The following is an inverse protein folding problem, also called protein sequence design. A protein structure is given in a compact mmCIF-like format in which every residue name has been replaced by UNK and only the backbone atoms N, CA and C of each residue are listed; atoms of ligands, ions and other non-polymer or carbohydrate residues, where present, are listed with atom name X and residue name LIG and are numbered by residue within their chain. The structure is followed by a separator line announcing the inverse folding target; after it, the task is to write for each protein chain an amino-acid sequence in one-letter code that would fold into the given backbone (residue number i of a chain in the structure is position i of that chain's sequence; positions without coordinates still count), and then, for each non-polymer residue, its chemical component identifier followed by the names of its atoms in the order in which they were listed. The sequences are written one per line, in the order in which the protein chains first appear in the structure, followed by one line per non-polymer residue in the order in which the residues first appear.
data_IF_295320281585
#
_entry.id   IF_295320281585
#
_cell.length_a   1.000
_cell.length_b   1.000
_cell.length_c   1.000
_cell.angle_alpha   90.00
_cell.angle_beta   90.00
_cell.angle_gamma   90.00
#
_symmetry.space_group_name_H-M   'P 1'
#
loop_
_entity.id
_entity.type
_entity.pdbx_description
1 polymer ?
#
# COMPACT_ATOMS: atom_id res chain seq x y z
N UNK A 1 20.69 -37.62 -27.04
CA UNK A 1 21.34 -37.76 -25.09
C UNK A 1 22.34 -36.64 -25.31
N UNK A 2 22.04 -35.75 -24.43
CA UNK A 2 21.19 -35.87 -23.16
C UNK A 2 20.38 -34.60 -22.98
N UNK A 3 19.42 -33.62 -23.04
CA UNK A 3 19.18 -32.38 -21.87
C UNK A 3 19.01 -33.05 -20.33
N UNK A 4 19.24 -31.73 -19.57
CA UNK A 4 18.86 -31.91 -18.42
C UNK A 4 20.06 -31.65 -17.73
N UNK A 5 20.42 -30.36 -17.17
CA UNK A 5 21.31 -30.21 -15.93
C UNK A 5 21.13 -28.61 -15.78
N UNK A 6 19.85 -28.28 -15.32
CA UNK A 6 19.71 -26.23 -14.83
C UNK A 6 18.68 -26.50 -14.15
N UNK A 7 18.89 -25.79 -13.11
CA UNK A 7 17.61 -25.63 -11.83
C UNK A 7 18.60 -26.70 -11.01
N UNK A 8 19.62 -26.83 -10.11
CA UNK A 8 19.37 -27.08 -8.65
C UNK A 8 20.85 -26.81 -7.72
N UNK A 9 20.68 -25.58 -7.17
CA UNK A 9 21.88 -25.19 -6.19
C UNK A 9 21.27 -23.27 -5.54
N UNK A 10 20.59 -23.25 -4.87
CA UNK A 10 20.26 -21.89 -4.07
C UNK A 10 19.31 -22.63 -2.99
N UNK A 11 19.75 -22.99 -1.87
CA UNK A 11 19.63 -23.46 -0.49
C UNK A 11 20.27 -23.71 0.71
N UNK A 12 20.47 -22.92 1.81
CA UNK A 12 20.58 -23.68 2.91
C UNK A 12 22.09 -24.78 3.04
N UNK A 13 22.86 -24.84 4.22
CA UNK A 13 23.02 -24.59 5.61
C UNK A 13 24.14 -24.86 6.20
N UNK A 14 24.75 -23.82 7.19
CA UNK A 14 24.56 -22.68 7.98
C UNK A 14 25.64 -22.52 8.79
N UNK A 15 25.67 -21.93 10.14
CA UNK A 15 26.53 -21.50 11.21
C UNK A 15 27.74 -21.70 11.76
N UNK A 16 28.90 -20.99 11.51
CA UNK A 16 29.44 -21.09 12.82
C UNK A 16 30.37 -19.87 12.72
N UNK A 17 31.14 -19.24 13.28
CA UNK A 17 30.92 -18.42 14.75
C UNK A 17 30.38 -17.45 14.92
N UNK A 18 30.08 -17.46 16.11
CA UNK A 18 29.56 -16.54 17.36
C UNK A 18 28.66 -16.79 18.34
N UNK A 19 29.33 -17.16 19.33
CA UNK A 19 29.48 -17.17 20.85
C UNK A 19 29.31 -16.26 21.58
N UNK A 20 28.60 -15.56 22.35
CA UNK A 20 28.47 -14.02 22.85
C UNK A 20 29.43 -13.45 24.29
N UNK A 21 29.72 -12.37 23.92
CA UNK A 21 30.42 -11.74 24.84
C UNK A 21 29.48 -10.62 25.54
N UNK A 22 28.44 -11.28 26.43
CA UNK A 22 28.20 -10.44 28.02
C UNK A 22 28.21 -10.61 29.19
N UNK A 23 28.78 -9.71 29.55
CA UNK A 23 28.67 -9.44 31.28
C UNK A 23 27.91 -7.98 30.83
N UNK A 24 27.77 -7.22 32.57
CA UNK A 24 26.87 -6.15 33.19
C UNK A 24 27.20 -6.20 34.21
N UNK A 25 27.76 -5.18 35.18
CA UNK A 25 28.55 -3.84 34.99
C UNK A 25 29.04 -3.79 36.45
N UNK A 26 30.21 -3.05 36.13
CA UNK A 26 31.14 -2.10 37.22
C UNK A 26 31.43 -0.73 37.09
N UNK A 27 30.81 0.09 38.08
CA UNK A 27 31.09 1.21 38.21
C UNK A 27 32.50 1.95 37.96
N UNK A 28 32.57 2.64 37.15
CA UNK A 28 32.93 4.55 36.97
C UNK A 28 33.77 4.93 36.33
N UNK A 29 33.09 6.13 36.00
CA UNK A 29 33.91 7.17 35.01
C UNK A 29 33.94 7.14 33.76
N UNK A 30 32.96 7.12 32.90
CA UNK A 30 32.90 7.86 31.54
C UNK A 30 32.33 9.27 31.42
N UNK A 31 33.00 10.58 30.79
CA UNK A 31 32.27 12.03 30.60
C UNK A 31 32.12 11.49 29.47
N UNK A 32 31.01 11.96 29.25
CA UNK A 32 30.79 12.56 27.90
C UNK A 32 31.21 13.66 27.34
N UNK A 33 32.15 13.25 26.61
CA UNK A 33 32.71 14.20 25.06
C UNK A 33 31.91 14.21 23.92
N UNK A 34 31.63 15.10 23.25
CA UNK A 34 30.72 14.72 22.69
C UNK A 34 31.22 15.93 21.51
N UNK A 35 32.48 15.11 21.04
CA UNK A 35 33.16 15.43 19.75
C UNK A 35 34.04 14.52 18.91
N UNK A 36 34.20 14.67 17.70
CA UNK A 36 33.87 13.80 16.21
C UNK A 36 32.47 12.64 15.85
N UNK A 37 31.33 13.62 15.37
CA UNK A 37 30.62 13.23 14.50
C UNK A 37 31.61 12.33 13.16
N UNK A 38 31.01 10.97 13.49
CA UNK A 38 31.47 9.97 12.08
C UNK A 38 30.64 10.16 11.01
N UNK A 39 31.08 10.68 9.94
CA UNK A 39 30.91 10.93 8.79
C UNK A 39 31.41 10.03 7.79
N UNK A 40 30.28 9.17 7.71
CA UNK A 40 30.36 7.75 6.88
C UNK A 40 29.27 8.77 5.74
N UNK A 41 30.17 9.09 4.61
CA UNK A 41 29.85 9.22 3.38
C UNK A 41 29.81 8.03 3.15
N UNK A 42 28.14 7.22 2.68
CA UNK A 42 28.05 6.11 2.41
C UNK A 42 27.63 6.19 0.81
N UNK A 43 28.37 7.01 -0.22
CA UNK A 43 27.98 7.15 -1.31
C UNK A 43 29.27 6.50 -2.29
N UNK A 44 30.36 6.34 -1.51
CA UNK A 44 31.63 5.56 -2.75
C UNK A 44 31.18 4.18 -2.35
N UNK A 45 30.73 3.17 -1.39
CA UNK A 45 30.25 2.16 -1.35
C UNK A 45 29.28 1.59 -1.87
N UNK A 46 28.51 2.48 -2.22
CA UNK A 46 27.06 2.18 -3.12
C UNK A 46 27.34 2.12 -4.63
N UNK A 47 28.14 3.20 -5.19
CA UNK A 47 28.99 3.19 -6.60
C UNK A 47 29.73 2.27 -6.56
N UNK A 48 30.40 2.23 -5.94
CA UNK A 48 31.41 0.73 -6.12
C UNK A 48 30.41 -0.59 -7.06
N UNK A 49 29.44 -1.20 -5.82
CA UNK A 49 28.46 -2.07 -6.20
C UNK A 49 27.92 -1.67 -7.60
N UNK A 50 27.44 -0.65 -7.38
CA UNK A 50 26.74 0.35 -8.82
C UNK A 50 27.65 -0.37 -10.47
N UNK A 51 28.62 0.11 -10.27
CA UNK A 51 29.38 0.09 -11.38
C UNK A 51 29.73 -1.71 -11.34
N UNK A 52 29.89 -2.62 -10.24
CA UNK A 52 30.40 -3.59 -10.75
C UNK A 52 28.80 -4.43 -11.24
N UNK A 53 27.83 -3.73 -11.01
CA UNK A 53 26.76 -4.20 -12.02
C UNK A 53 26.70 -3.82 -12.92
N UNK A 54 27.35 -2.99 -13.51
CA UNK A 54 27.25 -2.25 -15.15
C UNK A 54 28.39 -3.34 -16.11
N UNK A 55 28.93 -3.68 -15.32
CA UNK A 55 30.30 -4.37 -15.98
C UNK A 55 29.61 -6.16 -16.18
N UNK A 56 28.91 -6.53 -15.57
CA UNK A 56 28.27 -8.09 -15.60
C UNK A 56 27.11 -7.44 -16.55
N UNK A 57 26.53 -6.32 -16.56
CA UNK A 57 25.16 -6.44 -18.02
C UNK A 57 26.27 -6.27 -19.53
N UNK A 58 27.45 -5.42 -19.45
CA UNK A 58 28.20 -5.02 -20.39
C UNK A 58 28.38 -6.32 -21.05
N UNK A 59 29.10 -7.53 -20.22
CA UNK A 59 29.49 -8.74 -20.49
C UNK A 59 28.52 -9.62 -20.52
N UNK A 60 27.28 -9.66 -20.78
CA UNK A 60 26.08 -10.65 -21.03
C UNK A 60 25.90 -9.74 -22.36
N UNK A 61 25.75 -8.50 -22.47
CA UNK A 61 25.45 -7.59 -24.04
C UNK A 61 26.25 -7.99 -24.92
N UNK A 62 27.58 -8.16 -24.73
CA UNK A 62 28.30 -8.60 -25.70
C UNK A 62 28.28 -10.24 -25.98
N UNK A 63 27.97 -11.21 -24.89
CA UNK A 63 28.30 -12.52 -24.87
C UNK A 63 26.87 -13.12 -26.22
N UNK A 64 25.71 -11.89 -26.35
CA UNK A 64 25.10 -12.23 -26.74
C UNK A 64 25.09 -11.76 -28.63
N UNK A 65 26.14 -11.28 -28.94
CA UNK A 65 26.40 -10.72 -30.24
C UNK A 65 26.84 -11.78 -31.39
N UNK A 66 27.47 -12.71 -30.25
CA UNK A 66 28.50 -13.92 -31.78
C UNK A 66 27.30 -15.17 -31.78
N UNK A 67 26.86 -15.37 -33.15
CA UNK A 67 26.01 -16.54 -33.44
C UNK A 67 25.56 -16.20 -34.93
N UNK A 68 26.87 -16.17 -36.26
CA UNK A 68 26.81 -16.18 -36.96
C UNK A 68 26.77 -17.38 -37.92
N UNK A 69 25.60 -17.52 -38.87
CA UNK A 69 25.66 -19.09 -39.20
C UNK A 69 26.38 -19.51 -40.68
N UNK A 70 26.71 -19.93 -40.66
CA UNK A 70 27.11 -20.69 -42.23
C UNK A 70 26.31 -21.17 -43.59
N UNK A 71 26.44 -20.22 -44.19
CA UNK A 71 25.44 -21.14 -45.44
C UNK A 71 25.88 -20.47 -47.17
N UNK A 72 26.30 -21.09 -48.02
CA UNK A 72 26.29 -21.26 -49.32
C UNK A 72 26.50 -19.76 -50.26
N UNK A 73 27.75 -19.45 -50.67
CA UNK A 73 27.50 -18.16 -51.87
C UNK A 73 26.91 -18.18 -52.93
N UNK A 74 26.41 -17.84 -53.10
CA UNK A 74 25.86 -17.16 -54.85
C UNK A 74 26.39 -15.68 -55.49
N UNK A 75 27.64 -16.53 -57.02
CA UNK A 75 27.76 -14.79 -57.20
C UNK A 75 27.17 -14.04 -57.53
N UNK A 76 27.63 -12.76 -58.02
CA UNK A 76 26.80 -11.37 -58.70
C UNK A 76 26.38 -11.42 -60.15
N UNK A 77 25.13 -10.95 -60.03
CA UNK A 77 24.81 -10.74 -61.59
C UNK A 77 25.79 -9.31 -62.05
N UNK A 78 25.36 -9.67 -63.46
CA UNK A 78 26.03 -8.33 -64.27
C UNK A 78 25.71 -7.14 -64.92
N UNK A 79 26.10 -5.91 -64.69
CA UNK A 79 25.18 -4.69 -64.67
C UNK A 79 25.04 -4.26 -66.21
N UNK A 80 23.05 -3.99 -65.93
CA UNK A 80 22.88 -3.78 -67.34
C UNK A 80 23.18 -2.37 -67.41
N UNK A 81 22.61 -1.93 -69.17
CA UNK A 81 23.02 -0.70 -69.88
C UNK A 81 22.56 0.49 -69.22
N UNK A 82 22.63 1.94 -68.91
CA UNK A 82 21.83 3.20 -69.20
C UNK A 82 20.53 3.22 -69.88
N UNK A 83 19.61 3.75 -69.26
CA UNK A 83 18.45 3.94 -70.51
C UNK A 83 18.78 5.34 -70.81
N UNK A 84 17.74 5.64 -71.83
CA UNK A 84 17.85 7.59 -71.96
C UNK A 84 16.97 8.16 -70.76
N UNK A 85 17.33 9.52 -71.28
CA UNK A 85 16.80 10.58 -70.46
C UNK A 85 15.24 10.93 -70.90
N UNK A 86 14.08 10.59 -70.04
CA UNK A 86 12.85 11.09 -70.57
C UNK A 86 12.59 12.66 -70.34
N UNK A 87 11.83 13.39 -71.31
CA UNK A 87 11.62 14.55 -71.16
C UNK A 87 10.88 15.46 -69.75
N UNK A 88 10.49 16.32 -69.52
CA UNK A 88 10.52 16.84 -68.47
C UNK A 88 8.61 17.17 -68.39
N UNK A 89 8.47 16.52 -67.37
CA UNK A 89 6.98 16.31 -67.56
C UNK A 89 5.65 17.88 -67.33
N UNK A 90 4.52 17.73 -67.87
CA UNK A 90 3.33 18.91 -67.85
C UNK A 90 3.55 19.40 -66.51
N UNK A 91 3.00 20.47 -66.35
CA UNK A 91 3.16 21.20 -65.29
C UNK A 91 1.86 20.75 -64.56
N UNK A 92 1.17 20.78 -63.55
CA UNK A 92 0.42 19.87 -62.82
C UNK A 92 -1.15 21.53 -62.80
N UNK A 93 -2.22 20.89 -63.28
CA UNK A 93 -2.96 22.08 -62.12
C UNK A 93 -3.15 22.54 -61.10
N UNK A 94 -3.92 24.22 -60.59
CA UNK A 94 -3.79 24.65 -59.20
C UNK A 94 -4.77 23.14 -58.30
N UNK A 95 -4.40 23.46 -57.13
CA UNK A 95 -5.66 22.90 -56.57
C UNK A 95 -6.59 23.60 -56.03
N UNK A 96 -7.94 22.59 -56.38
CA UNK A 96 -8.78 23.00 -55.62
C UNK A 96 -8.66 23.46 -54.05
N UNK A 97 -9.31 24.77 -53.72
CA UNK A 97 -9.76 24.89 -52.43
C UNK A 97 -9.90 24.31 -51.19
N UNK A 98 -9.91 24.19 -49.97
CA UNK A 98 -10.02 23.46 -48.84
C UNK A 98 -11.63 23.28 -48.47
N UNK A 99 -12.46 22.46 -47.97
CA UNK A 99 -13.92 22.84 -47.90
C UNK A 99 -13.95 23.07 -46.45
N UNK A 100 -14.78 23.82 -45.97
CA UNK A 100 -14.76 24.70 -44.14
C UNK A 100 -15.17 23.18 -43.43
N UNK A 101 -14.41 23.50 -42.28
CA UNK A 101 -14.41 22.19 -41.37
C UNK A 101 -15.61 22.53 -40.65
N UNK A 102 -16.75 21.72 -40.44
CA UNK A 102 -17.94 21.44 -39.92
C UNK A 102 -17.66 21.53 -38.39
N UNK A 103 -19.07 21.61 -37.71
CA UNK A 103 -18.89 22.33 -36.16
C UNK A 103 -18.44 21.07 -35.67
N UNK A 104 -17.95 21.49 -34.38
CA UNK A 104 -18.06 20.28 -33.38
C UNK A 104 -18.84 19.94 -32.96
N UNK A 105 -18.85 18.85 -32.54
CA UNK A 105 -19.60 18.26 -31.91
C UNK A 105 -20.12 18.67 -30.45
N UNK A 106 -21.47 18.24 -30.04
CA UNK A 106 -21.17 18.55 -28.61
C UNK A 106 -20.27 18.07 -27.60
N UNK A 107 -20.17 18.69 -26.46
CA UNK A 107 -19.30 18.41 -25.03
C UNK A 107 -19.79 16.90 -24.65
N UNK A 108 -18.87 15.88 -24.28
CA UNK A 108 -19.19 14.99 -23.24
C UNK A 108 -20.05 15.48 -22.27
N UNK A 109 -20.58 14.74 -21.18
CA UNK A 109 -21.41 14.53 -19.79
C UNK A 109 -20.01 15.05 -19.02
N UNK A 110 -20.38 15.74 -18.68
CA UNK A 110 -19.14 15.99 -17.13
C UNK A 110 -18.83 14.75 -16.72
N UNK A 111 -17.24 14.32 -16.23
CA UNK A 111 -17.24 13.23 -15.43
C UNK A 111 -17.76 13.51 -13.83
N UNK A 112 -17.53 12.35 -13.20
CA UNK A 112 -18.34 12.18 -11.92
C UNK A 112 -17.75 13.03 -11.18
N UNK A 113 -18.66 14.47 -10.63
CA UNK A 113 -18.21 15.20 -9.54
C UNK A 113 -17.94 14.86 -8.42
N UNK A 114 -16.72 14.85 -7.57
CA UNK A 114 -16.48 14.31 -6.26
C UNK A 114 -17.45 15.54 -5.40
N UNK A 115 -18.28 14.99 -4.91
CA UNK A 115 -18.79 15.65 -3.57
C UNK A 115 -18.55 15.18 -2.50
N UNK A 116 -17.91 16.18 -1.71
CA UNK A 116 -17.04 15.93 -0.65
C UNK A 116 -18.12 15.03 0.14
N UNK A 117 -17.45 13.72 1.15
CA UNK A 117 -18.32 12.31 1.43
C UNK A 117 -18.74 12.95 2.91
N UNK A 118 -19.88 13.48 3.26
CA UNK A 118 -20.19 13.84 4.47
C UNK A 118 -19.32 13.13 5.93
N UNK A 119 -18.39 14.46 6.10
CA UNK A 119 -18.08 14.16 7.62
C UNK A 119 -16.70 13.08 7.30
N UNK A 120 -16.17 12.77 5.80
CA UNK A 120 -14.92 11.90 5.81
C UNK A 120 -13.95 13.12 6.47
N UNK A 121 -12.60 12.56 7.16
CA UNK A 121 -11.69 13.41 8.13
C UNK A 121 -10.34 12.59 7.84
N UNK A 122 -10.28 11.63 7.06
CA UNK A 122 -9.20 10.92 6.73
C UNK A 122 -9.48 9.74 5.45
N UNK A 123 -9.00 9.83 4.52
CA UNK A 123 -9.09 8.63 3.35
C UNK A 123 -7.48 7.95 2.85
N UNK A 124 -6.84 7.16 2.88
CA UNK A 124 -5.46 6.30 2.73
C UNK A 124 -5.80 5.44 1.63
N UNK A 125 -5.82 5.61 0.12
CA UNK A 125 -6.07 4.62 -0.83
C UNK A 125 -5.09 3.27 -0.42
N UNK A 126 -4.14 3.55 0.51
CA UNK A 126 -3.19 2.25 0.65
C UNK A 126 -2.75 1.95 -0.99
N UNK A 127 -1.99 1.93 -2.00
CA UNK A 127 -1.72 1.66 -2.69
C UNK A 127 -0.76 2.24 -3.30
N UNK A 128 0.04 1.99 -4.34
CA UNK A 128 1.15 2.14 -5.34
C UNK A 128 1.24 3.51 -5.55
N UNK A 129 0.29 4.23 -6.35
CA UNK A 129 0.43 5.19 -6.81
C UNK A 129 0.25 6.51 -5.13
N UNK A 130 -0.69 6.50 -4.27
CA UNK A 130 -0.53 6.96 -2.99
C UNK A 130 -0.08 6.80 -1.93
N UNK A 131 0.57 5.55 -2.00
CA UNK A 131 1.47 5.12 -0.90
C UNK A 131 0.39 5.02 0.42
N UNK A 132 0.68 5.93 1.73
CA UNK A 132 0.21 6.22 2.57
C UNK A 132 -0.34 7.93 2.89
N UNK A 133 0.10 8.43 1.50
CA UNK A 133 -1.01 9.52 1.49
C UNK A 133 -2.61 10.10 1.97
N UNK A 134 -2.89 11.00 2.83
CA UNK A 134 -4.33 11.30 2.91
C UNK A 134 -4.95 12.19 1.97
N UNK A 135 -5.39 11.44 1.33
CA UNK A 135 -6.08 12.26 0.23
C UNK A 135 -7.85 12.65 0.27
N UNK A 136 -8.16 12.72 1.70
CA UNK A 136 -9.46 13.43 2.33
C UNK A 136 -8.53 15.08 2.60
N UNK A 137 -8.08 15.28 2.43
CA UNK A 137 -7.19 16.89 2.00
C UNK A 137 -6.95 17.40 3.94
N UNK A 138 -7.51 16.52 4.82
CA UNK A 138 -6.57 17.15 5.95
C UNK A 138 -5.29 16.84 6.07
N UNK A 139 -4.51 16.00 5.26
CA UNK A 139 -3.02 16.03 5.60
C UNK A 139 -2.55 15.35 6.85
N UNK A 140 -3.05 14.18 6.99
CA UNK A 140 -2.82 13.27 7.76
C UNK A 140 -2.50 12.18 7.40
N UNK A 141 -1.14 12.71 6.18
CA UNK A 141 -0.14 11.75 5.03
C UNK A 141 0.57 11.17 6.46
N UNK A 142 0.41 9.63 5.88
CA UNK A 142 1.17 8.40 7.03
C UNK A 142 2.69 8.58 6.21
N UNK A 143 3.01 7.52 7.62
CA UNK A 143 5.11 6.93 7.22
C UNK A 143 4.30 5.55 6.82
N UNK A 144 5.21 5.17 5.89
CA UNK A 144 5.12 3.46 6.01
C UNK A 144 6.59 2.68 6.58
N UNK A 145 6.79 1.47 7.00
CA UNK A 145 7.47 1.15 7.60
C UNK A 145 7.46 -0.41 7.29
N UNK A 146 8.49 -0.72 6.38
CA UNK A 146 8.65 -2.17 5.98
C UNK A 146 7.00 -2.68 5.33
N UNK A 147 6.54 -2.27 4.58
CA UNK A 147 5.37 -2.99 3.45
C UNK A 147 5.79 -3.04 2.15
N UNK A 148 4.93 -3.98 1.53
CA UNK A 148 5.17 -4.07 0.01
C UNK A 148 3.77 -3.52 -0.60
N UNK A 149 3.80 -4.13 -1.88
CA UNK A 149 2.92 -3.53 -2.71
C UNK A 149 2.53 -4.52 -2.89
N UNK A 150 0.66 -4.96 -3.34
CA UNK A 150 -0.24 -6.15 -3.76
C UNK A 150 -0.55 -5.35 -4.46
N UNK A 151 -1.94 -6.61 -5.14
CA UNK A 151 -3.29 -6.53 -5.95
C UNK A 151 -4.28 -6.12 -5.36
N UNK A 152 -4.92 -4.87 -5.71
CA UNK A 152 -6.14 -4.53 -4.68
C UNK A 152 -7.32 -4.89 -4.61
N UNK A 153 -8.81 -4.68 -3.75
CA UNK A 153 -9.91 -5.28 -3.81
C UNK A 153 -10.60 -5.38 -5.26
N UNK A 154 -10.21 -4.70 -6.18
CA UNK A 154 -11.21 -5.15 -7.91
C UNK A 154 -9.94 -5.86 -8.51
N UNK A 155 -8.82 -6.20 -8.31
CA UNK A 155 -7.91 -6.93 -9.42
C UNK A 155 -6.63 -6.21 -9.57
N UNK A 156 -6.32 -4.97 -9.06
CA UNK A 156 -5.69 -3.89 -9.92
C UNK A 156 -4.58 -3.75 -9.26
N UNK A 157 -3.78 -4.08 -10.49
CA UNK A 157 -2.15 -4.47 -9.77
C UNK A 157 -1.78 -3.13 -9.01
N UNK A 158 -1.15 -3.41 -8.08
CA UNK A 158 -0.66 -2.49 -7.31
C UNK A 158 -1.84 -1.47 -6.33
N UNK A 159 -2.68 -2.18 -6.24
CA UNK A 159 -4.05 -2.06 -5.59
C UNK A 159 -4.20 -1.14 -3.75
N UNK A 160 -3.21 -2.28 -3.13
CA UNK A 160 -2.86 -2.02 -2.20
C UNK A 160 -1.54 -2.75 -1.44
N UNK A 161 -1.39 -1.83 0.16
CA UNK A 161 0.05 -2.42 0.64
C UNK A 161 -0.05 -3.91 1.42
N UNK A 162 0.74 -4.26 1.21
CA UNK A 162 0.89 -5.67 2.00
C UNK A 162 1.66 -5.54 3.28
N UNK A 163 0.97 -6.04 4.26
CA UNK A 163 1.98 -5.97 5.67
C UNK A 163 2.31 -7.70 5.83
N UNK A 164 3.98 -7.82 6.47
CA UNK A 164 4.63 -9.08 6.43
C UNK A 164 3.76 -9.75 7.73
N UNK A 165 3.33 -9.26 8.50
CA UNK A 165 2.71 -10.04 10.18
C UNK A 165 3.87 -9.91 11.08
N UNK A 166 4.71 -8.66 10.85
CA UNK A 166 5.83 -8.44 12.44
C UNK A 166 5.51 -7.24 12.70
N UNK A 167 6.02 -6.85 13.77
CA UNK A 167 6.05 -5.58 14.23
C UNK A 167 6.56 -4.68 13.66
N UNK A 168 7.64 -4.79 12.60
CA UNK A 168 8.22 -3.99 12.06
C UNK A 168 7.31 -3.32 10.83
N UNK A 169 6.33 -4.19 10.37
CA UNK A 169 5.47 -3.76 8.91
C UNK A 169 4.24 -3.28 9.39
N UNK A 170 4.66 -1.94 9.44
CA UNK A 170 3.09 -0.88 9.74
C UNK A 170 2.97 0.39 8.91
N UNK A 171 1.85 1.05 9.07
CA UNK A 171 1.56 2.60 8.53
C UNK A 171 1.85 3.42 9.79
N UNK A 172 1.96 4.19 10.23
CA UNK A 172 1.52 5.12 11.17
C UNK A 172 1.26 6.37 10.54
N UNK A 173 -0.04 7.15 10.80
CA UNK A 173 -0.46 8.37 10.49
C UNK A 173 -0.81 9.66 11.32
N UNK A 174 -0.02 10.65 11.13
CA UNK A 174 -0.11 11.70 12.59
C UNK A 174 -1.93 11.98 12.60
N UNK A 175 -1.87 12.55 13.56
CA UNK A 175 -3.48 13.28 14.19
C UNK A 175 -3.52 14.34 13.88
N UNK A 176 -3.56 15.11 12.78
CA UNK A 176 -3.31 16.50 12.64
C UNK A 176 -4.69 17.54 13.58
N UNK A 177 -5.55 16.79 14.18
CA UNK A 177 -7.13 17.07 14.50
C UNK A 177 -7.98 16.92 14.24
N UNK A 178 -8.18 16.59 13.15
CA UNK A 178 -9.17 15.71 12.26
C UNK A 178 -9.84 14.64 12.89
N UNK A 179 -8.91 13.45 12.87
CA UNK A 179 -9.27 12.52 13.29
C UNK A 179 -9.54 11.94 15.01
N UNK A 180 -9.53 12.93 15.63
CA UNK A 180 -10.54 13.39 16.92
C UNK A 180 -11.77 13.58 17.40
N UNK A 181 -12.72 12.70 16.64
CA UNK A 181 -14.12 12.66 16.42
C UNK A 181 -14.75 12.95 17.46
N UNK A 182 -14.44 12.07 18.76
CA UNK A 182 -14.73 12.10 20.35
C UNK A 182 -16.65 11.79 20.12
N UNK A 183 -17.58 12.18 19.43
CA UNK A 183 -18.62 11.36 19.53
C UNK A 183 -19.73 10.94 18.32
N UNK A 184 -18.70 10.85 17.35
CA UNK A 184 -19.08 9.87 16.41
C UNK A 184 -18.15 9.36 15.73
N UNK A 185 -17.99 7.98 15.11
CA UNK A 185 -17.10 7.49 14.24
C UNK A 185 -17.72 6.53 13.16
N UNK A 186 -17.46 6.45 11.95
CA UNK A 186 -16.89 5.51 11.16
C UNK A 186 -15.16 4.73 11.06
N UNK A 187 -14.94 3.62 10.88
CA UNK A 187 -13.51 2.79 10.66
C UNK A 187 -14.34 2.01 9.72
N UNK A 188 -13.73 2.12 8.64
CA UNK A 188 -13.96 1.51 7.32
C UNK A 188 -12.43 1.02 6.40
N UNK A 189 -12.04 -0.28 5.79
CA UNK A 189 -11.31 -0.63 4.81
C UNK A 189 -11.53 -2.03 4.14
N UNK A 190 -11.07 -2.01 2.89
CA UNK A 190 -10.78 -3.06 2.80
C UNK A 190 -9.58 -3.87 3.51
N UNK A 191 -10.23 -5.36 3.59
CA UNK A 191 -8.77 -6.26 4.24
C UNK A 191 -8.52 -7.63 3.51
N UNK A 192 -7.26 -8.33 3.62
CA UNK A 192 -6.86 -9.48 2.66
C UNK A 192 -6.40 -9.94 3.81
N UNK A 193 -7.23 -10.55 5.10
CA UNK A 193 -6.03 -11.36 5.97
C UNK A 193 -5.43 -12.92 5.86
N UNK A 194 -4.40 -12.87 6.34
CA UNK A 194 -3.41 -14.23 5.78
C UNK A 194 -2.86 -14.72 6.86
N UNK A 195 -2.50 -14.02 7.92
CA UNK A 195 -2.06 -14.36 8.98
C UNK A 195 -2.63 -15.36 10.08
N UNK A 196 -2.12 -15.29 11.17
CA UNK A 196 -2.28 -15.67 12.87
C UNK A 196 -2.09 -15.06 13.70
N UNK A 197 -1.48 -13.98 13.60
CA UNK A 197 -1.31 -12.69 14.48
C UNK A 197 -2.35 -11.78 14.73
N UNK A 198 -2.84 -11.35 15.84
CA UNK A 198 -3.98 -10.42 16.35
C UNK A 198 -3.19 -9.46 15.88
N UNK A 199 -4.00 -8.39 15.11
CA UNK A 199 -3.89 -7.17 13.75
C UNK A 199 -4.83 -5.74 13.83
N UNK A 200 -3.97 -4.77 14.26
CA UNK A 200 -4.48 -3.56 13.91
C UNK A 200 -4.97 -3.19 12.82
N UNK A 201 -6.20 -3.04 12.13
CA UNK A 201 -6.32 -2.02 11.12
C UNK A 201 -6.58 -0.91 11.38
N UNK A 202 -6.98 -0.52 12.53
CA UNK A 202 -7.27 0.81 13.16
C UNK A 202 -6.49 0.50 14.64
N UNK A 203 -5.51 1.34 14.92
CA UNK A 203 -5.20 1.80 16.11
C UNK A 203 -4.88 3.38 16.61
N UNK A 204 -5.66 3.60 17.61
CA UNK A 204 -5.15 5.31 17.96
C UNK A 204 -4.65 5.09 19.31
N UNK A 205 -3.26 4.90 19.03
CA UNK A 205 -1.96 4.72 20.37
C UNK A 205 -1.66 6.09 20.80
N UNK A 206 -1.27 6.44 22.38
CA UNK A 206 -0.52 7.11 22.66
C UNK A 206 0.96 6.93 22.14
N UNK A 207 1.82 8.05 21.43
CA UNK A 207 2.99 7.70 21.39
C UNK A 207 3.59 7.36 22.57
N UNK A 208 4.71 6.47 22.72
CA UNK A 208 5.77 6.01 23.71
C UNK A 208 4.65 5.43 24.96
N UNK A 209 3.86 4.94 24.73
CA UNK A 209 3.00 4.43 26.17
C UNK A 209 1.97 3.25 25.43
N UNK A 210 1.60 2.45 26.60
CA UNK A 210 0.50 1.55 26.28
C UNK A 210 -1.01 1.69 26.62
N UNK A 211 -0.99 3.22 26.59
CA UNK A 211 -2.23 3.94 26.47
C UNK A 211 -3.31 3.73 25.06
N UNK A 212 -4.00 2.97 25.14
CA UNK A 212 -4.89 2.99 23.65
C UNK A 212 -5.99 3.73 23.67
N UNK A 213 -6.44 3.78 22.61
CA UNK A 213 -7.19 4.42 22.17
C UNK A 213 -8.47 3.47 21.85
N UNK A 214 -9.35 4.20 20.84
CA UNK A 214 -10.46 3.29 20.05
C UNK A 214 -9.37 2.43 19.35
N UNK A 215 -9.51 1.05 19.19
CA UNK A 215 -9.29 -0.12 18.06
C UNK A 215 -9.71 -1.08 17.74
N UNK A 216 -9.49 -0.74 16.16
CA UNK A 216 -10.59 -1.56 15.76
C UNK A 216 -9.63 -2.97 14.32
N UNK A 217 -9.64 -4.29 15.15
CA UNK A 217 -8.68 -5.20 15.19
C UNK A 217 -9.55 -6.81 14.33
N UNK A 218 -8.55 -7.57 13.50
CA UNK A 218 -8.58 -8.66 13.39
C UNK A 218 -8.30 -9.88 14.74
N UNK A 219 -9.06 -10.70 14.97
CA UNK A 219 -8.45 -11.51 16.18
C UNK A 219 -8.30 -13.23 15.18
N UNK A 220 -7.75 -13.78 14.51
CA UNK A 220 -7.40 -14.23 13.54
C UNK A 220 -7.55 -16.04 14.16
N UNK A 221 -7.64 -15.98 15.68
CA UNK A 221 -7.91 -17.62 16.38
C UNK A 221 -9.43 -17.88 16.71
N UNK A 222 -10.18 -16.80 16.90
CA UNK A 222 -11.69 -16.81 16.25
C UNK A 222 -12.16 -16.35 15.33
N UNK A 223 -11.80 -16.17 14.49
CA UNK A 223 -11.52 -15.33 12.87
C UNK A 223 -12.33 -14.19 13.45
N UNK A 224 -12.28 -13.17 14.04
CA UNK A 224 -13.01 -12.48 14.83
C UNK A 224 -12.62 -11.15 14.12
N UNK A 225 -13.35 -10.32 13.68
CA UNK A 225 -13.88 -8.66 13.88
C UNK A 225 -14.00 -8.33 14.78
N UNK A 226 -13.28 -7.80 15.22
CA UNK A 226 -12.99 -7.17 16.77
C UNK A 226 -12.98 -5.45 16.82
N UNK A 227 -14.26 -4.93 17.75
CA UNK A 227 -14.02 -3.24 18.01
C UNK A 227 -14.13 -2.95 19.16
N UNK A 228 -12.90 -1.87 20.00
CA UNK A 228 -12.91 -1.62 20.99
C UNK A 228 -13.32 0.01 21.05
N UNK A 229 -14.28 0.57 21.44
CA UNK A 229 -14.21 1.85 21.65
C UNK A 229 -14.41 2.34 23.35
N UNK A 230 -14.68 1.42 24.55
CA UNK A 230 -14.67 1.58 25.14
C UNK A 230 -14.37 0.65 26.20
N UNK A 231 -13.42 1.01 27.19
CA UNK A 231 -12.91 0.09 28.50
C UNK A 231 -13.97 -0.78 28.94
N UNK A 232 -13.52 -2.09 28.67
CA UNK A 232 -14.36 -2.99 29.32
C UNK A 232 -15.65 -3.57 28.47
N UNK A 233 -16.06 -2.63 27.51
CA UNK A 233 -17.03 -3.44 26.50
C UNK A 233 -16.34 -3.37 24.88
N UNK A 234 -15.90 -4.74 24.50
CA UNK A 234 -15.96 -4.89 23.23
C UNK A 234 -17.23 -5.15 22.32
N UNK A 235 -16.97 -5.01 21.39
CA UNK A 235 -17.80 -5.83 20.19
C UNK A 235 -17.03 -6.76 19.36
N UNK A 236 -17.21 -8.29 19.49
CA UNK A 236 -16.40 -8.79 18.51
C UNK A 236 -17.59 -9.71 17.53
N UNK A 237 -17.31 -10.63 16.98
CA UNK A 237 -17.99 -11.29 15.70
C UNK A 237 -17.33 -12.34 14.38
N UNK A 238 -17.13 -13.60 14.36
CA UNK A 238 -16.41 -14.57 14.34
C UNK A 238 -16.85 -14.89 12.91
N UNK A 239 -16.49 -13.81 11.86
CA UNK A 239 -17.03 -13.70 10.32
C UNK A 239 -16.08 -13.59 9.45
N UNK A 240 -14.78 -13.29 9.70
CA UNK A 240 -13.56 -12.95 8.91
C UNK A 240 -13.11 -14.40 7.71
N UNK A 241 -12.74 -14.21 7.12
CA UNK A 241 -12.62 -15.48 5.90
C UNK A 241 -10.96 -15.22 5.72
N UNK A 242 -9.80 -15.90 5.88
CA UNK A 242 -8.46 -15.78 5.40
C UNK A 242 -8.25 -15.95 3.86
N UNK A 243 -7.41 -15.14 2.89
CA UNK A 243 -7.05 -15.17 1.92
C UNK A 243 -8.61 -14.47 0.75
N UNK A 244 -9.55 -14.14 1.32
CA UNK A 244 -9.98 -13.20 0.98
C UNK A 244 -10.85 -11.58 0.87
N UNK A 245 -10.66 -11.28 0.40
CA UNK A 245 -11.16 -9.72 -0.05
C UNK A 245 -12.41 -8.88 0.71
N UNK A 246 -12.44 -8.37 1.88
CA UNK A 246 -13.86 -8.42 2.42
C UNK A 246 -13.65 -6.59 3.32
N UNK A 247 -14.74 -5.99 2.90
CA UNK A 247 -14.80 -4.41 3.49
C UNK A 247 -15.19 -4.70 4.42
N UNK A 248 -14.80 -4.24 5.70
CA UNK A 248 -15.19 -4.17 7.32
C UNK A 248 -15.39 -2.57 7.48
N UNK A 249 -16.52 -2.57 8.47
CA UNK A 249 -16.81 -1.39 9.02
C UNK A 249 -17.36 -1.71 10.33
N UNK A 250 -17.10 -0.62 11.16
CA UNK A 250 -17.20 -0.10 12.93
C UNK A 250 -17.61 1.60 12.62
N UNK A 251 -19.06 1.71 12.66
CA UNK A 251 -19.61 2.56 13.48
C UNK A 251 -19.65 2.99 15.03
N UNK A 252 -20.03 4.17 15.85
CA UNK A 252 -20.57 4.69 17.10
C UNK A 252 -21.00 5.94 17.09
N UNK A 253 -22.16 5.78 17.34
CA UNK A 253 -23.28 7.00 17.69
C UNK A 253 -23.07 7.55 19.40
N UNK A 254 -22.69 8.76 19.84
CA UNK A 254 -22.35 8.68 21.05
C UNK A 254 -24.24 9.13 21.51
N UNK A 255 -25.01 9.70 20.45
CA UNK A 255 -26.47 10.70 21.06
C UNK A 255 -27.42 9.19 21.25
N UNK A 256 -27.13 8.32 20.93
CA UNK A 256 -27.89 6.70 20.92
C UNK A 256 -27.39 5.23 21.93
N UNK A 257 -25.75 6.19 22.14
CA UNK A 257 -25.17 5.16 22.53
C UNK A 257 -24.77 3.69 22.00
N UNK A 258 -25.34 3.74 20.66
CA UNK A 258 -24.94 2.29 19.48
C UNK A 258 -23.43 2.05 19.26
N UNK A 259 -23.28 1.43 19.57
CA UNK A 259 -21.60 0.90 18.14
C UNK A 259 -22.09 -0.40 17.40
N UNK A 260 -21.85 -0.48 16.20
CA UNK A 260 -22.36 -1.07 15.35
C UNK A 260 -20.92 -1.94 14.23
N UNK A 261 -21.09 -3.30 14.33
CA UNK A 261 -19.86 -3.98 13.62
C UNK A 261 -20.63 -4.04 11.61
N UNK A 262 -19.97 -4.38 10.79
CA UNK A 262 -20.45 -4.53 8.99
C UNK A 262 -19.48 -5.63 8.81
N UNK A 263 -19.73 -6.30 7.97
CA UNK A 263 -18.89 -7.16 6.87
C UNK A 263 -19.53 -6.77 5.92
N UNK A 264 -19.00 -6.29 4.62
CA UNK A 264 -19.18 -6.32 3.46
C UNK A 264 -20.37 -5.24 3.48
N UNK A 265 -20.87 -4.40 4.29
CA UNK A 265 -21.71 -3.40 4.24
C UNK A 265 -23.15 -3.90 4.62
N UNK A 266 -23.16 -5.06 5.39
CA UNK A 266 -24.18 -6.14 5.94
C UNK A 266 -23.85 -5.97 7.67
N UNK A 267 -24.58 -5.23 7.97
CA UNK A 267 -24.54 -5.52 9.57
C UNK A 267 -24.35 -6.57 10.09
N UNK A 268 -23.63 -6.99 11.23
CA UNK A 268 -23.26 -8.60 12.16
C UNK A 268 -22.89 -8.25 13.33
N UNK A 269 -23.30 -7.13 14.27
CA UNK A 269 -23.47 -6.70 15.43
C UNK A 269 -23.92 -5.34 15.92
N UNK A 270 -24.46 -4.84 17.19
CA UNK A 270 -24.70 -3.76 17.48
C UNK A 270 -24.75 -4.09 18.77
N UNK A 271 -24.48 -2.85 19.59
CA UNK A 271 -24.41 -2.91 20.99
C UNK A 271 -25.05 -1.65 21.72
N UNK A 272 -24.86 -1.40 23.17
CA UNK A 272 -25.47 0.12 23.35
C UNK A 272 -24.04 -0.53 24.17
N UNK A 273 -23.02 1.06 24.20
CA UNK A 273 -21.93 1.48 25.45
C UNK A 273 -22.60 2.45 25.86
N UNK A 274 -23.72 3.35 25.72
CA UNK A 274 -24.08 4.76 26.61
C UNK A 274 -23.36 5.50 25.50
N UNK A 275 -23.24 6.89 25.86
CA UNK A 275 -23.12 8.20 25.29
C UNK A 275 -21.60 8.37 26.04
N UNK A 276 -20.50 8.00 25.67
CA UNK A 276 -19.15 8.01 25.97
C UNK A 276 -18.37 8.89 24.45
N UNK A 277 -17.16 9.52 25.56
CA UNK A 277 -16.12 9.99 25.11
C UNK A 277 -15.10 9.28 24.04
N UNK A 278 -15.05 9.25 22.91
CA UNK A 278 -14.19 8.38 22.45
C UNK A 278 -12.45 8.72 22.64
N UNK A 279 -11.53 7.73 22.98
CA UNK A 279 -10.30 8.18 23.12
C UNK A 279 -9.89 8.27 21.66
N UNK A 280 -10.03 9.66 20.44
CA UNK A 280 -9.91 9.43 18.87
C UNK A 280 -8.31 10.34 19.36
N UNK A 281 -8.30 10.71 19.71
CA UNK A 281 -6.97 12.07 20.14
C UNK A 281 -5.45 11.89 19.66
N UNK A 282 -5.28 10.49 19.60
CA UNK A 282 -4.20 10.02 19.47
C UNK A 282 -3.40 9.73 17.99
N UNK A 283 -2.22 9.60 17.74
CA UNK A 283 -1.84 9.20 16.02
C UNK A 283 -2.83 8.06 16.14
N UNK A 284 -2.57 7.22 14.96
CA UNK A 284 -3.34 6.10 14.21
C UNK A 284 -2.14 5.36 13.23
N UNK A 285 -2.30 3.97 13.93
CA UNK A 285 -1.41 3.17 13.07
C UNK A 285 -2.46 1.87 12.73
N UNK A 286 -1.65 1.17 11.88
CA UNK A 286 -2.58 0.14 11.08
C UNK A 286 -1.37 -1.25 10.64
N UNK A 287 -1.65 -2.64 10.23
CA UNK A 287 -0.88 -3.23 10.55
C UNK A 287 0.16 -3.58 12.00
N UNK A 288 0.60 -3.12 12.46
CA UNK A 288 0.96 -3.45 14.06
C UNK A 288 1.53 -2.08 14.52
N UNK A 289 1.24 -2.06 16.24
CA UNK A 289 0.93 -1.04 16.98
C UNK A 289 2.82 -0.33 16.74
N UNK A 290 2.76 1.09 17.09
CA UNK A 290 4.04 1.86 17.14
C UNK A 290 5.03 1.59 18.36
N UNK A 291 6.48 1.53 18.08
CA UNK A 291 7.36 0.72 19.01
C UNK A 291 7.05 1.72 20.11
N UNK A 292 7.74 1.66 21.46
CA UNK A 292 8.67 0.48 22.00
C UNK A 292 6.93 -0.72 22.58
N UNK A 293 5.57 -0.36 22.07
CA UNK A 293 5.06 -1.42 22.76
C UNK A 293 4.31 -1.72 21.52
N UNK A 294 4.69 -2.36 20.97
CA UNK A 294 4.41 -3.29 19.77
C UNK A 294 3.94 -4.84 20.23
N UNK A 295 3.80 -5.13 20.72
CA UNK A 295 3.66 -6.57 21.54
C UNK A 295 4.17 -7.73 21.15
N UNK A 296 5.20 -7.10 19.99
CA UNK A 296 5.46 -8.50 18.83
C UNK A 296 4.97 -9.01 17.77
N UNK A 297 5.44 -9.87 17.19
CA UNK A 297 4.53 -10.33 15.86
C UNK A 297 3.57 -11.03 16.44
N UNK A 298 3.36 -11.78 16.96
CA UNK A 298 1.67 -12.11 17.12
C UNK A 298 0.52 -11.10 17.80
N UNK A 299 1.28 -9.33 17.62
CA UNK A 299 0.42 -8.71 17.68
C UNK A 299 0.25 -7.78 16.65
N UNK A 300 0.97 -8.51 14.83
CA UNK A 300 1.01 -7.95 13.52
C UNK A 300 0.41 -8.60 12.69
N UNK A 301 -0.64 -7.72 11.88
CA UNK A 301 -1.29 -8.20 10.67
C UNK A 301 -0.40 -8.40 9.85
N UNK A 302 -0.92 -9.67 9.40
CA UNK A 302 -0.43 -9.96 7.83
C UNK A 302 -1.23 -10.18 6.52
N UNK A 303 -1.29 -9.62 5.69
CA UNK A 303 -2.42 -9.55 4.61
C UNK A 303 -2.30 -8.37 4.05
N UNK A 304 -3.67 -8.22 3.46
CA UNK A 304 -3.24 -6.54 2.25
C UNK A 304 -4.39 -5.81 2.86
N UNK A 305 -3.86 -4.54 2.81
CA UNK A 305 -5.17 -3.34 3.51
C UNK A 305 -5.60 -2.21 2.49
N UNK A 306 -6.75 -2.10 1.61
CA UNK A 306 -6.75 -1.05 1.29
C UNK A 306 -8.02 0.38 1.46
N UNK A 307 -7.68 1.34 0.87
CA UNK A 307 -9.18 2.45 0.73
C UNK A 307 -9.20 2.61 2.67
N UNK A 308 -8.67 2.66 3.57
CA UNK A 308 -8.64 2.88 5.17
C UNK A 308 -9.04 4.13 4.81
N UNK A 309 -10.86 3.94 5.70
CA UNK A 309 -11.21 5.82 5.71
C UNK A 309 -11.80 6.04 7.56
N UNK A 310 -11.76 6.92 7.79
CA UNK A 310 -12.30 7.73 9.20
C UNK A 310 -13.78 8.36 8.52
N UNK A 311 -14.80 8.66 9.36
CA UNK A 311 -15.77 9.75 9.50
C UNK A 311 -15.69 10.30 10.82
N UNK A 312 -16.30 11.23 10.52
CA UNK A 312 -16.56 12.14 12.41
C UNK A 312 -18.14 11.85 12.34
N UNK A 313 -18.72 10.81 11.43
CA UNK A 313 -20.40 10.71 11.54
C UNK A 313 -20.43 9.10 11.79
N UNK A 314 -21.60 8.81 11.52
CA UNK A 314 -21.81 6.96 12.22
C UNK A 314 -22.69 7.11 10.51
N UNK A 315 -21.99 6.35 9.95
CA UNK A 315 -22.85 6.23 8.53
C UNK A 315 -23.53 5.54 8.74
N UNK A 316 -25.18 5.20 7.91
CA UNK A 316 -25.86 4.63 7.44
C UNK A 316 -25.06 3.24 6.79
N UNK A 317 -26.20 2.19 6.78
CA UNK A 317 -25.61 1.16 5.84
C UNK A 317 -25.72 1.24 4.41
N UNK A 318 -26.24 2.24 3.81
CA UNK A 318 -26.62 2.08 2.38
C UNK A 318 -25.32 3.22 2.29
N UNK A 319 -24.96 4.51 2.63
CA UNK A 319 -23.72 4.93 2.68
C UNK A 319 -22.11 3.93 2.78
N UNK A 320 -22.52 3.18 3.48
CA UNK A 320 -21.05 1.84 3.65
C UNK A 320 -21.36 1.19 2.21
N UNK A 321 -22.17 0.73 2.04
CA UNK A 321 -22.66 0.37 0.72
C UNK A 321 -21.91 1.11 -0.50
N UNK A 322 -21.85 2.41 -0.88
CA UNK A 322 -21.96 3.01 -1.42
C UNK A 322 -20.45 3.51 -1.41
N UNK A 323 -19.83 3.50 -0.56
CA UNK A 323 -18.11 3.54 -0.72
C UNK A 323 -17.60 2.35 -0.76
N UNK A 324 -18.23 1.29 0.02
CA UNK A 324 -17.88 0.10 -1.01
C UNK A 324 -17.83 -0.17 -1.82
N UNK A 325 -18.79 -0.19 -2.80
CA UNK A 325 -19.10 -0.01 -4.12
C UNK A 325 -17.89 1.14 -5.13
N UNK A 326 -17.95 1.97 -4.56
CA UNK A 326 -16.81 3.42 -5.08
C UNK A 326 -15.43 2.72 -4.84
N UNK A 327 -15.05 2.06 -3.92
CA UNK A 327 -13.52 2.15 -3.67
C UNK A 327 -13.30 0.39 -4.24
N UNK A 328 -14.34 -0.58 -4.70
CA UNK A 328 -14.31 -1.86 -5.23
C UNK A 328 -13.29 -2.15 -6.20
N UNK A 329 -13.23 -0.87 -7.24
CA UNK A 329 -12.50 -0.87 -8.47
C UNK A 329 -11.64 0.23 -9.01
N UNK A 330 -10.68 0.63 -7.24
CA UNK A 330 -9.89 2.00 -7.40
C UNK A 330 -10.55 3.09 -7.81
N UNK A 331 -11.71 3.33 -7.50
CA UNK A 331 -12.36 4.71 -7.51
C UNK A 331 -12.05 5.40 -6.35
N UNK A 332 -11.95 6.50 -6.99
CA UNK A 332 -11.83 7.59 -5.87
C UNK A 332 -12.89 8.66 -5.63
#
# INVERSE_FOLDING_TARGET
MTMFACLFLVTLVSLSCAQPIYSQPSDDKCVCDVSHVVNCNNDSAMRAELDLLKDVVRQLLQSGSNFSSSGSAQGPAGRDGRDGRDGPPGRDGAPGGSGETGPAGPPGPPGPTMTPEPGLVGYWPLNEEHGARDVSGYGNDGVTFSTGVAEGPGGETGGALYFHGNAGSRVEFPNNGALDTRSYITLQAWIYPQGTGLGPIFQFQREGSTDEGVHFWIYPTGNDLYIYFKSGQALSRPVITRNEWQFVTATYRRTTGIQKLYKNAIEIGSDNLGGVNLITRYPLATGARPPPYAGGDGYAYKGRIAHMQVYNVALTQAQIQEAMNRTRNGGY
#
